data_IF_789129945167
#
_entry.id   IF_789129945167
#
_cell.length_a   1.000
_cell.length_b   1.000
_cell.length_c   1.000
_cell.angle_alpha   90.00
_cell.angle_beta   90.00
_cell.angle_gamma   90.00
#
_symmetry.space_group_name_H-M   'P 1'
#
loop_
_entity.id
_entity.type
_entity.pdbx_description
1 polymer ?
#
# COMPACT_ATOMS: atom_id res chain seq x y z
N UNK A 1 15.57 -3.95 -19.84
CA UNK A 1 14.27 -5.03 -19.71
C UNK A 1 13.44 -4.68 -21.02
N UNK A 2 13.55 -5.57 -22.02
CA UNK A 2 12.73 -5.71 -23.13
C UNK A 2 11.78 -5.26 -23.09
N UNK A 3 10.73 -5.85 -22.00
CA UNK A 3 9.37 -5.62 -21.62
C UNK A 3 8.77 -3.90 -21.67
N UNK A 4 10.41 -3.14 -21.29
CA UNK A 4 10.02 -1.26 -21.46
C UNK A 4 9.94 -0.92 -22.81
N UNK A 5 9.84 -1.73 -23.64
CA UNK A 5 9.89 -1.17 -24.81
C UNK A 5 8.63 -1.65 -25.50
N UNK A 6 8.04 -2.24 -24.87
CA UNK A 6 6.40 -2.67 -25.03
C UNK A 6 5.22 -1.86 -24.23
N UNK A 7 4.25 -1.00 -25.07
CA UNK A 7 3.03 -0.54 -24.51
C UNK A 7 2.61 -1.39 -23.18
N UNK A 8 1.98 -0.37 -22.08
CA UNK A 8 1.25 -1.10 -20.80
C UNK A 8 0.25 -2.77 -21.18
N UNK A 9 -0.46 -2.14 -22.21
CA UNK A 9 -1.44 -3.13 -22.75
C UNK A 9 -1.08 -4.48 -23.78
N UNK A 10 0.02 -4.49 -24.14
CA UNK A 10 0.85 -5.48 -24.77
C UNK A 10 1.61 -6.10 -23.17
N UNK A 11 2.10 -5.78 -22.12
CA UNK A 11 2.69 -6.08 -21.14
C UNK A 11 1.67 -6.90 -19.85
N UNK A 12 0.71 -6.08 -20.19
CA UNK A 12 -0.46 -6.44 -19.43
C UNK A 12 -1.05 -7.72 -19.81
N UNK A 13 -1.25 -7.69 -21.11
CA UNK A 13 -1.44 -9.19 -21.83
C UNK A 13 -0.71 -10.04 -21.74
N UNK A 14 0.56 -10.22 -21.70
CA UNK A 14 1.71 -10.89 -21.43
C UNK A 14 1.39 -11.62 -19.93
N UNK A 15 1.34 -10.52 -18.97
CA UNK A 15 0.90 -11.22 -16.96
C UNK A 15 -0.36 -11.48 -17.17
N UNK A 16 -1.30 -11.32 -18.35
CA UNK A 16 -2.56 -12.40 -17.74
C UNK A 16 -2.30 -13.89 -18.56
N UNK A 17 -1.66 -14.31 -19.40
CA UNK A 17 -1.58 -15.13 -20.78
C UNK A 17 -0.48 -15.86 -19.55
N UNK A 18 0.55 -15.31 -18.71
CA UNK A 18 1.07 -16.14 -17.66
C UNK A 18 1.02 -16.72 -16.41
N UNK A 19 -0.39 -15.51 -16.06
CA UNK A 19 -1.29 -16.20 -14.86
C UNK A 19 -1.51 -17.51 -15.20
N UNK A 20 -2.18 -18.09 -16.64
CA UNK A 20 -2.66 -18.98 -16.71
C UNK A 20 -1.90 -19.71 -17.56
N UNK A 21 -0.41 -20.00 -17.91
CA UNK A 21 0.17 -20.56 -18.61
C UNK A 21 1.12 -21.47 -16.65
N UNK A 22 1.29 -20.35 -15.68
CA UNK A 22 1.65 -20.89 -14.74
C UNK A 22 0.46 -22.05 -14.04
N UNK A 23 -0.35 -22.56 -14.08
CA UNK A 23 -1.46 -23.20 -13.67
C UNK A 23 -1.11 -24.28 -14.81
N UNK A 24 -0.95 -24.31 -15.66
CA UNK A 24 -0.28 -25.64 -16.67
C UNK A 24 0.51 -26.68 -16.78
N UNK A 25 1.60 -26.32 -16.41
CA UNK A 25 2.90 -27.10 -15.73
C UNK A 25 2.78 -26.95 -14.27
N UNK A 26 3.15 -28.82 -14.35
CA UNK A 26 3.16 -29.19 -12.64
C UNK A 26 4.21 -28.66 -11.71
N UNK A 27 5.38 -28.67 -12.71
CA UNK A 27 6.55 -27.63 -11.78
C UNK A 27 6.28 -26.02 -11.95
N UNK A 28 5.56 -25.24 -12.67
CA UNK A 28 5.16 -23.85 -12.67
C UNK A 28 4.61 -23.52 -11.52
N UNK A 29 3.68 -24.74 -11.40
CA UNK A 29 2.22 -24.28 -10.43
C UNK A 29 2.84 -25.06 -9.23
N UNK A 30 3.56 -25.83 -8.72
CA UNK A 30 4.62 -26.16 -7.89
C UNK A 30 5.00 -25.22 -7.28
N UNK A 31 5.99 -24.71 -8.14
CA UNK A 31 6.75 -23.19 -7.58
C UNK A 31 5.69 -22.08 -7.00
N UNK A 32 4.74 -21.48 -8.27
CA UNK A 32 3.74 -21.04 -7.70
C UNK A 32 3.33 -20.90 -6.17
N UNK A 33 2.72 -22.56 -5.91
CA UNK A 33 1.96 -22.57 -4.51
C UNK A 33 3.18 -22.45 -3.53
N UNK A 34 4.73 -23.02 -3.93
CA UNK A 34 5.48 -22.55 -2.89
C UNK A 34 6.03 -20.98 -2.92
N UNK A 35 5.94 -20.57 -3.95
CA UNK A 35 6.21 -18.65 -3.95
C UNK A 35 4.95 -18.08 -2.82
N UNK A 36 3.64 -18.60 -2.84
CA UNK A 36 2.05 -17.85 -2.12
C UNK A 36 2.50 -18.56 -0.99
N UNK A 37 3.22 -20.14 -0.43
CA UNK A 37 3.12 -19.68 0.89
C UNK A 37 4.51 -19.43 1.53
N UNK A 38 5.27 -19.49 1.38
CA UNK A 38 6.37 -18.39 1.43
C UNK A 38 6.44 -16.85 1.77
N UNK A 39 5.62 -16.15 0.97
CA UNK A 39 5.29 -14.78 0.75
C UNK A 39 3.82 -14.58 2.16
N UNK A 40 3.10 -16.14 2.49
CA UNK A 40 2.28 -15.45 3.24
C UNK A 40 3.37 -15.82 4.72
N UNK A 41 4.02 -16.70 5.03
CA UNK A 41 4.81 -16.98 6.14
C UNK A 41 5.70 -16.05 6.34
N UNK A 42 6.57 -15.45 5.00
CA UNK A 42 7.32 -14.08 5.49
C UNK A 42 5.95 -12.97 6.05
N UNK A 43 5.14 -12.62 5.69
CA UNK A 43 3.61 -12.06 5.85
C UNK A 43 3.57 -12.29 7.48
N UNK A 44 3.60 -13.45 8.09
CA UNK A 44 3.38 -14.29 9.02
C UNK A 44 4.27 -13.79 10.28
N UNK A 45 5.71 -14.42 9.58
CA UNK A 45 7.08 -13.53 10.25
C UNK A 45 7.22 -12.28 11.08
N UNK A 46 6.55 -11.74 9.95
CA UNK A 46 6.43 -10.36 10.72
C UNK A 46 5.06 -10.01 12.45
N UNK A 47 4.74 -10.82 12.31
CA UNK A 47 3.44 -11.09 13.45
C UNK A 47 3.87 -11.61 14.58
N UNK A 48 5.25 -12.94 14.19
CA UNK A 48 5.55 -13.88 15.76
C UNK A 48 6.65 -12.82 16.54
N UNK A 49 7.60 -12.06 15.51
CA UNK A 49 8.65 -11.11 16.03
C UNK A 49 8.49 -9.96 17.35
N UNK A 50 6.61 -9.97 17.88
CA UNK A 50 7.08 -9.16 19.01
C UNK A 50 6.05 -10.32 20.38
N UNK A 51 5.69 -11.35 19.86
CA UNK A 51 5.31 -12.03 21.00
C UNK A 51 6.61 -13.15 21.13
N UNK A 52 7.09 -13.09 22.31
CA UNK A 52 7.97 -13.96 23.01
C UNK A 52 7.17 -15.34 23.51
N UNK A 53 7.32 -16.34 23.23
CA UNK A 53 7.27 -17.77 23.50
C UNK A 53 5.99 -18.19 23.67
N UNK A 54 6.08 -19.14 23.21
CA UNK A 54 5.13 -20.13 23.30
C UNK A 54 4.36 -21.29 22.06
N UNK A 55 5.79 -22.74 22.67
CA UNK A 55 5.26 -24.04 22.04
C UNK A 55 3.51 -24.29 22.06
N UNK A 56 3.00 -25.02 21.30
CA UNK A 56 1.80 -25.28 20.84
C UNK A 56 0.96 -25.37 19.87
N UNK A 57 0.35 -26.38 19.63
CA UNK A 57 -0.57 -27.31 18.28
C UNK A 57 -1.35 -26.31 17.77
N UNK A 58 -1.08 -26.66 16.15
CA UNK A 58 -2.46 -27.35 15.38
C UNK A 58 -4.11 -26.70 15.80
N UNK A 59 -4.32 -26.10 14.93
CA UNK A 59 -5.76 -26.03 14.16
C UNK A 59 -6.28 -24.68 14.50
N UNK A 60 -6.88 -24.12 13.52
CA UNK A 60 -7.85 -22.63 13.27
C UNK A 60 -7.65 -21.57 14.54
N UNK A 61 -6.77 -20.65 13.78
CA UNK A 61 -6.55 -19.25 14.41
C UNK A 61 -6.05 -17.89 13.34
N UNK A 62 -7.06 -17.88 12.72
CA UNK A 62 -7.63 -16.40 12.29
C UNK A 62 -7.49 -15.24 13.45
N UNK A 63 -6.70 -15.50 14.43
CA UNK A 63 -6.15 -14.82 16.05
C UNK A 63 -4.72 -14.28 15.77
N UNK A 64 -4.21 -15.26 15.85
CA UNK A 64 -3.06 -14.94 15.58
C UNK A 64 -2.40 -13.82 14.07
N UNK A 65 -3.05 -13.59 13.27
CA UNK A 65 -3.10 -12.60 12.05
C UNK A 65 -3.89 -10.92 12.78
N UNK A 66 -4.68 -11.41 13.19
CA UNK A 66 -4.79 -9.94 14.11
C UNK A 66 -4.13 -9.49 15.12
N UNK A 67 -2.89 -9.97 15.93
CA UNK A 67 -2.17 -9.39 16.88
C UNK A 67 -0.99 -8.11 16.38
N UNK A 68 -0.36 -8.83 15.03
CA UNK A 68 0.37 -8.29 14.17
C UNK A 68 -0.10 -6.88 13.50
N UNK A 69 -1.12 -6.71 13.42
CA UNK A 69 -1.71 -5.81 12.82
C UNK A 69 -2.16 -4.24 13.12
N UNK A 70 -2.45 -4.62 14.49
CA UNK A 70 -2.40 -3.91 15.54
C UNK A 70 -1.06 -3.23 16.17
N UNK A 71 -0.08 -4.33 16.08
CA UNK A 71 1.31 -3.55 16.86
C UNK A 71 2.08 -2.93 15.93
N UNK A 72 1.91 -3.78 14.25
CA UNK A 72 2.59 -2.97 13.04
C UNK A 72 1.70 -1.78 12.94
N UNK A 73 -0.26 -1.00 12.89
CA UNK A 73 -0.38 0.20 12.95
C UNK A 73 0.03 0.62 14.13
N UNK A 74 0.09 0.58 15.30
CA UNK A 74 0.62 0.81 16.44
C UNK A 74 2.22 1.48 16.42
N UNK A 75 3.23 0.64 15.64
CA UNK A 75 4.75 0.75 15.60
C UNK A 75 4.68 1.78 14.32
N UNK A 76 3.33 1.92 13.71
CA UNK A 76 3.80 2.96 12.59
C UNK A 76 3.23 4.58 12.64
N UNK A 77 2.31 4.21 13.60
CA UNK A 77 1.51 5.44 14.15
C UNK A 77 1.76 6.21 15.19
N UNK A 78 2.87 6.29 15.50
CA UNK A 78 3.89 7.18 16.47
C UNK A 78 3.10 8.01 17.16
N UNK A 79 3.05 7.71 18.64
CA UNK A 79 1.89 8.71 19.40
C UNK A 79 2.68 10.42 18.88
N UNK A 80 1.49 11.22 18.18
CA UNK A 80 2.09 12.85 17.95
C UNK A 80 1.67 13.39 18.99
N UNK A 81 2.36 12.89 20.68
CA UNK A 81 2.26 13.68 22.15
C UNK A 81 3.65 13.02 22.96
N UNK A 82 4.47 14.01 22.65
CA UNK A 82 5.66 14.41 23.82
C UNK A 82 6.41 14.76 23.06
N UNK A 83 6.75 15.86 23.26
CA UNK A 83 8.08 16.79 23.17
C UNK A 83 9.28 16.12 24.28
N UNK A 84 10.31 16.25 23.54
CA UNK A 84 11.49 16.29 25.04
C UNK A 84 12.50 14.98 23.75
N UNK A 85 13.65 15.76 23.71
CA UNK A 85 14.60 14.56 23.57
C UNK A 85 14.77 13.81 24.42
N UNK A 86 15.18 12.13 24.36
CA UNK A 86 15.01 10.99 25.26
C UNK A 86 15.67 9.92 23.91
N UNK A 87 16.97 10.41 23.91
CA UNK A 87 17.53 9.13 22.68
C UNK A 87 17.50 7.51 24.30
N UNK A 88 17.05 6.31 23.91
CA UNK A 88 16.95 5.26 24.30
C UNK A 88 15.58 4.74 25.21
N UNK A 89 14.69 5.19 24.68
CA UNK A 89 13.72 4.38 25.36
C UNK A 89 13.81 2.77 24.42
N UNK A 90 13.81 1.92 25.64
CA UNK A 90 13.59 0.22 25.15
C UNK A 90 12.51 0.47 25.47
N UNK A 91 11.23 -0.43 24.89
CA UNK A 91 10.04 -0.76 25.10
C UNK A 91 10.04 -1.83 26.21
N UNK A 92 8.83 -2.24 26.97
CA UNK A 92 8.58 -3.29 28.07
C UNK A 92 9.05 -4.74 27.72
N UNK A 93 9.94 -5.02 26.50
CA UNK A 93 10.49 -6.06 25.77
C UNK A 93 11.87 -5.72 25.48
N UNK A 94 12.06 -4.65 25.54
CA UNK A 94 13.95 -4.47 25.99
C UNK A 94 14.89 -3.92 24.26
N UNK A 95 13.74 -4.40 23.68
CA UNK A 95 14.36 -3.96 22.31
C UNK A 95 14.26 -1.93 21.92
N UNK A 96 15.24 -1.53 20.72
CA UNK A 96 15.60 -0.29 20.53
C UNK A 96 14.74 -0.08 19.34
N UNK A 97 13.76 1.11 19.21
CA UNK A 97 13.62 1.86 17.80
C UNK A 97 14.24 1.81 16.44
N UNK A 98 15.76 1.42 16.53
CA UNK A 98 16.57 0.77 15.87
C UNK A 98 16.68 -0.69 15.10
N UNK A 99 16.79 -1.22 16.39
CA UNK A 99 16.66 -2.99 15.99
C UNK A 99 15.12 -3.30 15.34
N UNK A 100 13.85 -2.82 15.91
CA UNK A 100 12.76 -2.44 15.28
C UNK A 100 12.90 -2.17 13.60
N UNK A 101 13.19 -1.03 13.41
CA UNK A 101 13.51 -0.81 12.31
C UNK A 101 14.45 -2.09 11.04
N UNK A 102 14.79 -1.95 12.01
CA UNK A 102 16.45 -2.98 11.03
C UNK A 102 15.41 -4.51 10.94
N UNK A 103 14.81 -4.85 11.27
CA UNK A 103 13.64 -6.04 11.55
C UNK A 103 12.70 -5.68 10.22
N UNK A 104 12.25 -4.59 10.44
CA UNK A 104 11.02 -4.15 9.11
C UNK A 104 11.43 -4.18 7.84
N UNK A 105 12.86 -3.84 7.81
CA UNK A 105 13.75 -3.70 6.71
C UNK A 105 14.72 -4.92 6.27
N UNK A 106 14.80 -6.14 6.80
CA UNK A 106 14.84 -7.32 6.73
C UNK A 106 14.05 -7.97 5.84
N UNK A 107 12.55 -8.03 6.89
CA UNK A 107 11.81 -8.25 6.39
C UNK A 107 11.12 -7.85 4.99
N UNK A 108 11.04 -6.77 4.67
CA UNK A 108 11.14 -6.51 2.56
C UNK A 108 12.05 -7.22 2.39
N UNK A 109 13.08 -7.36 2.70
CA UNK A 109 14.34 -7.34 1.49
C UNK A 109 13.64 -9.13 1.09
N UNK A 110 12.89 -9.70 2.69
CA UNK A 110 13.32 -11.13 2.03
C UNK A 110 11.73 -11.18 1.51
N UNK A 111 11.12 -10.21 1.20
CA UNK A 111 9.69 -10.47 0.43
C UNK A 111 10.36 -9.77 -0.48
N UNK A 112 10.93 -8.64 -0.91
CA UNK A 112 11.37 -8.33 -2.36
C UNK A 112 11.76 -10.00 -3.03
N UNK A 113 13.09 -10.11 -2.19
CA UNK A 113 13.64 -11.74 -2.74
C UNK A 113 12.85 -12.61 -3.54
N UNK A 114 11.70 -13.20 -2.41
CA UNK A 114 10.65 -13.48 -2.91
C UNK A 114 10.15 -13.76 -3.94
N UNK A 115 9.23 -12.72 -4.41
CA UNK A 115 9.09 -11.37 -5.65
C UNK A 115 9.53 -11.49 -7.18
N UNK A 116 11.17 -11.23 -6.86
CA UNK A 116 11.79 -11.10 -8.19
C UNK A 116 11.82 -12.46 -8.83
N UNK A 117 12.05 -13.58 -7.56
CA UNK A 117 11.34 -15.13 -8.81
C UNK A 117 10.51 -15.55 -8.57
N UNK A 118 9.00 -14.90 -8.57
CA UNK A 118 7.63 -15.49 -9.00
C UNK A 118 6.69 -14.05 -8.52
N UNK A 119 6.82 -12.87 -9.10
CA UNK A 119 5.93 -11.67 -8.92
C UNK A 119 4.90 -11.71 -8.95
N UNK A 120 3.80 -12.46 -10.02
CA UNK A 120 2.23 -13.05 -9.68
C UNK A 120 1.98 -13.38 -8.76
N UNK A 121 2.65 -14.41 -8.10
CA UNK A 121 2.35 -15.20 -7.36
C UNK A 121 2.61 -15.15 -5.74
N UNK A 122 3.10 -14.45 -5.85
CA UNK A 122 4.04 -13.11 -4.55
C UNK A 122 2.57 -11.93 -4.39
N UNK A 123 2.71 -10.94 -5.15
CA UNK A 123 2.15 -10.39 -5.61
C UNK A 123 0.07 -9.81 -5.25
N UNK A 124 -0.30 -11.41 -5.99
CA UNK A 124 -1.55 -11.67 -5.50
C UNK A 124 -1.68 -11.68 -4.03
N UNK A 125 -0.60 -12.51 -3.43
CA UNK A 125 -0.73 -12.86 -1.52
C UNK A 125 -1.00 -11.44 -1.23
N UNK A 126 -0.02 -10.82 -1.38
CA UNK A 126 0.21 -9.28 -0.74
C UNK A 126 -1.20 -8.08 -1.33
N UNK A 127 -1.43 -8.46 -2.41
CA UNK A 127 -2.45 -7.58 -2.29
C UNK A 127 -3.70 -8.15 -1.92
N UNK A 128 -3.91 -9.29 -1.94
CA UNK A 128 -5.13 -10.24 -0.76
C UNK A 128 -5.00 -9.69 0.62
N UNK A 129 -3.88 -9.51 0.93
CA UNK A 129 -3.66 -9.20 2.28
C UNK A 129 -4.30 -7.56 2.70
N UNK A 130 -4.00 -6.91 2.07
CA UNK A 130 -4.55 -5.52 1.82
C UNK A 130 -6.30 -5.65 1.53
N UNK A 131 -6.41 -6.08 0.97
CA UNK A 131 -7.92 -6.56 0.43
C UNK A 131 -8.70 -6.90 1.84
N UNK A 132 -7.77 -8.03 2.79
CA UNK A 132 -8.93 -8.54 3.89
C UNK A 132 -9.08 -7.43 5.48
N UNK A 133 -7.84 -6.73 5.27
CA UNK A 133 -7.27 -6.48 6.62
C UNK A 133 -7.65 -4.94 6.02
N UNK A 134 -7.83 -4.21 5.15
CA UNK A 134 -8.70 -2.96 5.04
C UNK A 134 -7.38 -1.57 4.55
N UNK A 135 -8.20 -0.02 4.82
CA UNK A 135 -6.99 0.63 4.35
C UNK A 135 -5.56 0.94 4.97
N UNK A 136 -5.14 0.21 6.27
CA UNK A 136 -4.46 0.08 7.22
C UNK A 136 -3.03 -0.13 7.00
N UNK A 137 -3.67 -1.29 6.23
CA UNK A 137 -2.36 -2.35 5.93
C UNK A 137 -1.32 -1.21 4.40
N UNK A 138 -2.27 -0.80 3.74
CA UNK A 138 -1.58 0.04 2.68
C UNK A 138 -0.35 0.77 3.04
N UNK A 139 -0.25 1.39 3.52
CA UNK A 139 1.38 1.93 4.34
C UNK A 139 2.18 1.27 4.09
N UNK A 140 2.23 0.24 5.30
CA UNK A 140 3.32 -0.74 5.69
C UNK A 140 3.52 -1.68 4.69
N UNK A 141 2.49 -2.27 3.64
CA UNK A 141 3.28 -2.99 2.54
C UNK A 141 4.03 -1.84 1.66
N UNK A 142 3.58 -0.77 1.53
CA UNK A 142 3.74 -0.28 0.28
C UNK A 142 5.83 0.47 1.09
N UNK A 143 5.92 0.23 2.51
CA UNK A 143 7.02 0.05 2.86
C UNK A 143 7.89 -1.08 2.92
N UNK A 144 7.33 -2.00 2.89
CA UNK A 144 7.82 -3.23 2.53
C UNK A 144 8.33 -3.80 1.46
N UNK A 145 7.99 -2.83 0.31
CA UNK A 145 7.89 -2.22 -1.09
C UNK A 145 8.57 -1.94 -1.75
N UNK A 146 9.49 -1.41 -0.93
CA UNK A 146 10.75 -0.61 -1.20
C UNK A 146 11.91 -1.44 -1.97
N UNK A 147 12.13 -2.48 -2.12
CA UNK A 147 13.33 -3.21 -3.12
C UNK A 147 12.66 -3.66 -3.83
N UNK A 148 11.55 -3.75 -4.33
CA UNK A 148 11.07 -4.39 -5.61
C UNK A 148 11.14 -3.81 -6.84
N UNK A 149 11.51 -4.64 -7.70
CA UNK A 149 12.20 -4.11 -9.24
C UNK A 149 11.11 -3.36 -10.08
N UNK A 150 11.64 -2.35 -10.33
CA UNK A 150 10.53 -1.64 -11.35
C UNK A 150 9.41 -2.28 -11.93
N UNK A 151 9.96 -3.68 -12.74
CA UNK A 151 8.87 -4.97 -13.28
C UNK A 151 7.95 -5.27 -12.13
N UNK A 152 8.53 -5.53 -10.68
CA UNK A 152 7.70 -6.23 -9.77
C UNK A 152 6.99 -4.82 -9.81
N UNK A 153 7.17 -3.47 -9.15
CA UNK A 153 6.13 -2.29 -9.70
C UNK A 153 4.96 -2.21 -10.57
N UNK A 154 5.15 -2.89 -12.24
CA UNK A 154 4.70 -2.95 -13.00
C UNK A 154 3.47 -4.10 -13.04
N UNK A 155 4.00 -5.23 -12.66
CA UNK A 155 2.95 -6.38 -12.30
C UNK A 155 2.26 -5.98 -10.74
N UNK A 156 2.83 -5.63 -9.82
CA UNK A 156 1.89 -4.98 -8.58
C UNK A 156 0.86 -4.04 -9.47
N UNK A 157 1.25 -3.50 -10.26
CA UNK A 157 -0.33 -2.49 -11.22
C UNK A 157 -0.90 -2.90 -11.58
N UNK A 158 -0.32 -4.06 -12.27
CA UNK A 158 -1.59 -4.98 -13.11
C UNK A 158 -1.99 -6.23 -12.34
N UNK A 159 -1.88 -6.73 -10.97
CA UNK A 159 -2.56 -7.14 -9.98
C UNK A 159 -3.43 -6.98 -9.29
N UNK A 160 -3.47 -5.25 -9.14
CA UNK A 160 -4.66 -4.36 -8.31
C UNK A 160 -5.80 -4.46 -9.15
N UNK A 161 -5.29 -3.90 -10.49
CA UNK A 161 -6.60 -3.83 -11.11
C UNK A 161 -7.03 -5.28 -11.72
N UNK A 162 -6.58 -6.51 -11.54
CA UNK A 162 -7.04 -7.48 -12.11
C UNK A 162 -8.05 -7.59 -10.96
N UNK A 163 -7.77 -7.52 -9.73
CA UNK A 163 -8.16 -7.75 -8.18
C UNK A 163 -9.83 -6.92 -8.10
N UNK A 164 -9.72 -5.87 -8.52
CA UNK A 164 -10.68 -4.37 -8.95
C UNK A 164 -11.38 -4.85 -9.90
N UNK A 165 -11.06 -5.41 -11.49
CA UNK A 165 -11.87 -5.99 -12.17
C UNK A 165 -12.34 -7.19 -11.99
N UNK A 166 -12.18 -7.77 -10.94
CA UNK A 166 -12.84 -9.10 -10.47
C UNK A 166 -14.34 -9.39 -10.58
N UNK A 167 -14.75 -9.68 -11.61
CA UNK A 167 -16.03 -9.81 -11.44
C UNK A 167 -16.72 -10.81 -10.46
N UNK A 168 -18.06 -10.59 -10.32
CA UNK A 168 -18.73 -11.68 -8.73
C UNK A 168 -18.73 -11.22 -7.46
N UNK A 169 -18.11 -9.93 -7.26
CA UNK A 169 -18.03 -9.63 -5.78
C UNK A 169 -18.29 -7.46 -5.98
N UNK A 170 -19.26 -7.99 -4.78
CA UNK A 170 -20.05 -5.93 -4.87
C UNK A 170 -18.92 -5.31 -4.29
N UNK A 171 -19.03 -3.83 -5.57
CA UNK A 171 -18.40 -2.96 -4.81
C UNK A 171 -19.32 -1.90 -4.07
N UNK A 172 -20.27 -1.66 -3.60
CA UNK A 172 -20.98 -1.19 -2.38
C UNK A 172 -20.81 -2.50 -1.04
N UNK A 173 -20.76 -1.68 -0.09
CA UNK A 173 -21.41 -2.54 1.38
C UNK A 173 -22.98 -2.57 0.90
N UNK A 174 -23.33 -3.88 1.63
CA UNK A 174 -25.04 -4.09 2.17
C UNK A 174 -25.71 -3.21 2.47
N UNK A 175 -25.69 -1.72 2.76
CA UNK A 175 -26.46 -0.51 2.63
C UNK A 175 -26.39 0.41 1.13
N UNK A 176 -25.97 -0.45 0.24
CA UNK A 176 -25.84 -0.29 -1.08
C UNK A 176 -25.49 1.35 -1.44
N UNK A 177 -24.90 2.14 -0.56
CA UNK A 177 -24.10 3.88 -0.40
C UNK A 177 -23.26 3.43 -0.45
N UNK A 178 -22.26 3.01 0.99
CA UNK A 178 -20.84 2.62 0.95
C UNK A 178 -20.33 2.55 -0.07
N UNK A 179 -19.15 2.73 -0.15
CA UNK A 179 -17.76 1.69 -0.94
C UNK A 179 -17.51 0.76 0.17
N UNK A 180 -16.72 -0.31 -0.74
CA UNK A 180 -16.76 -1.78 0.17
C UNK A 180 -15.64 -1.43 0.84
N UNK A 181 -15.35 -2.26 1.64
CA UNK A 181 -13.99 -1.67 1.83
C UNK A 181 -12.45 -2.48 1.54
N UNK A 182 -13.04 -3.48 0.89
CA UNK A 182 -11.78 -4.15 0.31
C UNK A 182 -11.62 -3.23 -1.16
N UNK A 183 -12.44 -2.59 -1.92
CA UNK A 183 -12.08 -1.43 -2.83
C UNK A 183 -11.55 -0.29 -2.26
N UNK A 184 -11.70 0.20 -0.99
CA UNK A 184 -11.23 1.28 -0.10
C UNK A 184 -9.75 1.12 -0.02
N UNK A 185 -9.37 -0.18 0.38
CA UNK A 185 -8.11 -0.69 0.56
C UNK A 185 -7.22 -0.88 -0.71
N UNK A 186 -7.74 -0.76 -1.46
CA UNK A 186 -7.05 -1.17 -2.70
C UNK A 186 -7.09 0.07 -3.24
N UNK A 187 -8.08 1.06 -3.36
CA UNK A 187 -7.86 2.47 -3.78
C UNK A 187 -6.54 3.31 -2.60
N UNK A 188 -6.65 2.92 -1.79
CA UNK A 188 -5.35 3.59 -0.66
C UNK A 188 -4.26 3.19 -1.05
N UNK A 189 -4.26 1.78 -1.57
CA UNK A 189 -2.81 1.11 -1.70
C UNK A 189 -2.05 1.99 -3.10
N UNK A 190 -3.10 2.03 -4.07
CA UNK A 190 -2.98 2.63 -5.80
C UNK A 190 -2.51 3.62 -5.28
N UNK A 191 -2.76 4.90 -4.48
CA UNK A 191 -2.43 6.13 -4.02
C UNK A 191 -1.19 6.55 -3.78
N UNK A 192 -0.75 5.56 -2.37
CA UNK A 192 0.15 5.26 -1.73
C UNK A 192 1.65 4.84 -2.53
N UNK A 193 1.35 3.57 -3.61
CA UNK A 193 2.40 2.80 -4.75
C UNK A 193 2.44 4.29 -5.14
N UNK A 194 1.45 4.83 -5.91
CA UNK A 194 2.14 5.83 -7.38
C UNK A 194 2.39 7.11 -6.46
N UNK A 195 2.08 7.53 -5.19
CA UNK A 195 2.83 8.80 -4.47
C UNK A 195 4.40 8.39 -4.28
N UNK A 196 4.51 7.14 -3.97
CA UNK A 196 5.78 6.40 -3.45
C UNK A 196 6.99 6.18 -4.51
N UNK A 197 6.36 5.67 -5.51
CA UNK A 197 6.96 4.83 -6.51
C UNK A 197 6.27 6.07 -8.15
N UNK A 198 6.57 6.84 -8.13
CA UNK A 198 5.88 7.77 -9.42
C UNK A 198 6.36 7.27 -10.93
N UNK A 199 7.59 7.27 -10.67
CA UNK A 199 8.35 6.26 -12.05
C UNK A 199 7.86 4.99 -12.66
N UNK A 200 7.59 3.84 -11.43
CA UNK A 200 7.75 2.58 -11.83
C UNK A 200 6.02 1.95 -11.75
N UNK A 201 5.20 3.11 -11.41
CA UNK A 201 3.72 2.81 -11.55
C UNK A 201 3.03 3.05 -12.53
N UNK A 202 2.30 2.32 -13.00
CA UNK A 202 1.82 2.38 -14.48
C UNK A 202 0.38 3.50 -14.35
N UNK A 203 0.38 4.53 -14.10
CA UNK A 203 -0.80 5.58 -13.58
C UNK A 203 -1.42 5.71 -15.09
N UNK A 204 -1.30 5.21 -16.16
CA UNK A 204 -1.89 5.29 -17.45
C UNK A 204 -3.25 4.39 -17.54
N UNK A 205 -2.60 3.19 -17.23
CA UNK A 205 -3.56 1.81 -16.92
C UNK A 205 -4.39 1.94 -16.09
N UNK A 206 -4.19 2.94 -15.02
CA UNK A 206 -5.08 2.81 -13.27
C UNK A 206 -6.21 4.13 -14.78
N UNK A 207 -5.71 4.95 -14.89
CA UNK A 207 -6.47 5.51 -15.52
C UNK A 207 -7.67 5.53 -16.46
N UNK A 208 -6.94 4.32 -17.60
CA UNK A 208 -7.86 3.83 -18.81
C UNK A 208 -8.97 3.14 -17.70
N UNK A 209 -8.25 1.80 -17.25
CA UNK A 209 -9.49 1.29 -16.09
C UNK A 209 -10.70 2.31 -15.70
N UNK A 210 -10.46 3.27 -14.68
CA UNK A 210 -11.35 3.73 -14.42
C UNK A 210 -12.46 4.49 -15.72
N UNK A 211 -11.70 4.67 -16.58
CA UNK A 211 -12.80 5.42 -17.53
C UNK A 211 -13.22 4.41 -18.31
N UNK A 212 -12.64 3.02 -18.53
CA UNK A 212 -13.52 2.09 -19.10
C UNK A 212 -14.98 1.99 -18.04
N UNK A 213 -14.87 1.75 -17.20
CA UNK A 213 -15.87 1.54 -15.66
C UNK A 213 -16.68 2.57 -16.15
N UNK A 214 -16.40 4.04 -16.04
CA UNK A 214 -17.07 4.88 -16.39
C UNK A 214 -18.07 4.60 -17.20
N UNK A 215 -17.51 4.43 -18.69
CA UNK A 215 -18.31 4.37 -19.40
C UNK A 215 -19.12 2.86 -19.82
N UNK A 216 -19.28 2.10 -18.70
CA UNK A 216 -20.21 1.14 -18.21
C UNK A 216 -21.20 1.24 -17.29
N UNK A 217 -21.31 2.63 -16.99
CA UNK A 217 -22.11 3.50 -15.54
C UNK A 217 -21.76 2.89 -14.56
N UNK A 218 -20.27 2.65 -14.08
CA UNK A 218 -19.89 1.86 -12.84
C UNK A 218 -19.31 3.26 -12.50
N UNK A 219 -19.66 3.71 -11.46
CA UNK A 219 -19.12 4.83 -10.50
C UNK A 219 -17.95 4.68 -9.41
N UNK A 220 -18.60 3.66 -9.18
CA UNK A 220 -17.63 3.57 -7.43
C UNK A 220 -15.95 3.07 -7.47
N UNK A 221 -16.07 2.87 -8.90
CA UNK A 221 -13.82 2.95 -9.13
C UNK A 221 -13.58 4.08 -9.07
N UNK A 222 -14.61 5.49 -9.36
CA UNK A 222 -13.87 6.63 -9.49
C UNK A 222 -13.50 6.89 -7.93
N UNK A 223 -13.54 6.32 -6.59
CA UNK A 223 -12.29 5.85 -5.63
C UNK A 223 -11.11 5.72 -5.50
N UNK A 224 -10.71 5.16 -6.60
CA UNK A 224 -9.33 4.55 -6.92
C UNK A 224 -8.67 6.41 -7.89
N UNK A 225 -9.38 7.00 -8.77
CA UNK A 225 -9.18 8.28 -9.15
C UNK A 225 -9.05 8.99 -8.30
N UNK A 226 -10.19 9.54 -7.08
CA UNK A 226 -9.46 10.14 -5.79
C UNK A 226 -8.79 9.75 -5.31
N UNK A 227 -8.30 8.51 -4.88
CA UNK A 227 -7.07 8.88 -3.71
C UNK A 227 -5.97 8.94 -4.31
N UNK A 228 -5.81 8.29 -5.73
CA UNK A 228 -4.59 8.88 -6.53
C UNK A 228 -4.27 10.30 -6.60
N UNK A 229 -5.24 10.96 -7.08
CA UNK A 229 -5.07 12.57 -7.39
C UNK A 229 -4.99 13.27 -5.54
N UNK A 230 -5.52 12.20 -4.15
CA UNK A 230 -5.56 12.91 -3.10
C UNK A 230 -3.89 12.50 -2.73
N UNK A 231 -3.52 11.63 -3.18
CA UNK A 231 -1.93 11.10 -3.19
C UNK A 231 -0.51 11.85 -3.41
N UNK A 232 -1.49 11.73 -4.71
CA UNK A 232 -0.54 12.68 -5.97
C UNK A 232 -0.10 13.87 -6.29
N UNK A 233 -1.37 14.38 -6.37
CA UNK A 233 -1.56 15.85 -6.43
C UNK A 233 -1.02 16.10 -4.66
N UNK A 234 -0.08 17.65 -5.03
CA UNK A 234 0.11 18.14 -3.72
C UNK A 234 -0.62 19.53 -3.66
N UNK A 235 -1.80 18.81 -3.93
CA UNK A 235 -2.94 20.11 -3.99
C UNK A 235 -3.83 18.87 -2.41
N UNK A 236 -3.44 20.02 -1.45
CA UNK A 236 -3.77 20.39 -0.03
C UNK A 236 -5.25 20.26 -0.19
N UNK A 237 -6.05 19.26 -0.16
CA UNK A 237 -7.31 19.43 0.15
C UNK A 237 -7.64 20.30 1.37
N UNK A 238 -7.98 21.22 1.89
CA UNK A 238 -7.95 21.98 2.75
C UNK A 238 -9.66 21.51 3.09
N UNK A 239 -10.44 21.36 3.47
CA UNK A 239 -11.60 21.04 4.44
C UNK A 239 -11.50 22.56 5.69
N UNK A 240 -12.50 22.89 6.00
CA UNK A 240 -12.83 23.77 7.00
C UNK A 240 -11.92 25.18 6.49
N UNK A 241 -11.46 25.83 5.97
CA UNK A 241 -10.84 27.31 5.39
C UNK A 241 -11.29 28.17 5.99
N UNK A 242 -10.70 28.82 7.59
CA UNK A 242 -11.38 29.65 8.14
C UNK A 242 -11.61 31.11 7.49
N UNK A 243 -12.44 31.56 7.56
CA UNK A 243 -12.43 33.42 6.97
C UNK A 243 -10.98 33.86 6.58
N UNK A 244 -10.21 33.71 7.58
CA UNK A 244 -8.66 34.61 8.20
C UNK A 244 -7.76 33.32 7.04
N UNK A 245 -7.78 31.98 7.00
CA UNK A 245 -7.13 31.58 6.25
C UNK A 245 -7.40 31.95 4.76
N UNK A 246 -8.80 32.13 4.16
CA UNK A 246 -9.56 32.47 2.96
C UNK A 246 -8.61 33.72 2.77
N UNK A 247 -8.78 34.91 3.42
CA UNK A 247 -8.08 36.08 2.90
C UNK A 247 -6.94 35.70 2.82
N UNK A 248 -6.24 34.98 3.90
CA UNK A 248 -4.23 34.83 3.61
C UNK A 248 -4.13 34.59 2.26
N UNK A 249 -5.39 33.19 1.45
CA UNK A 249 -5.11 32.42 0.25
C UNK A 249 -5.11 33.65 -0.62
N UNK A 250 -6.05 34.67 -0.34
CA UNK A 250 -6.47 35.64 -1.94
C UNK A 250 -4.97 37.00 -1.71
N UNK A 251 -4.54 36.80 -0.76
CA UNK A 251 -3.47 37.53 -0.51
C UNK A 251 -2.26 37.58 -1.26
N UNK A 252 -1.00 38.06 -1.08
CA UNK A 252 0.55 37.86 -1.72
C UNK A 252 1.15 36.93 -1.48
N UNK A 253 2.10 35.90 -2.22
CA UNK A 253 3.04 34.84 -2.29
C UNK A 253 3.16 34.73 -0.45
N UNK A 254 3.23 35.46 0.13
CA UNK A 254 3.77 35.20 1.45
C UNK A 254 2.88 34.97 2.26
N UNK A 255 1.36 35.92 1.81
CA UNK A 255 0.38 35.46 2.84
C UNK A 255 -0.39 33.99 2.30
N UNK A 256 -0.40 33.36 1.05
CA UNK A 256 -0.97 32.38 0.74
C UNK A 256 -0.02 31.49 1.45
N UNK A 257 1.32 31.20 1.28
CA UNK A 257 2.27 30.20 2.18
C UNK A 257 1.78 29.96 3.48
N UNK A 258 1.75 31.25 4.10
CA UNK A 258 1.47 31.28 5.79
C UNK A 258 -0.17 30.62 5.81
N UNK A 259 -0.88 31.24 5.02
CA UNK A 259 -2.56 30.45 4.97
C UNK A 259 -2.61 29.13 5.08
N UNK A 260 -1.70 28.28 3.98
CA UNK A 260 -1.43 26.68 3.38
C UNK A 260 -0.47 26.63 4.98
N UNK A 261 0.39 26.93 5.49
CA UNK A 261 0.97 26.36 6.70
C UNK A 261 0.47 26.25 7.40
N UNK A 262 -0.89 27.24 8.35
CA UNK A 262 -1.81 26.82 9.18
C UNK A 262 -2.58 26.12 9.03
N UNK A 263 -2.84 24.74 7.64
CA UNK A 263 -3.99 24.09 7.97
C UNK A 263 -3.22 22.64 8.42
N UNK A 264 -1.89 22.43 8.44
CA UNK A 264 -1.08 21.56 8.80
C UNK A 264 0.38 21.24 9.34
N UNK A 265 0.43 20.93 10.56
CA UNK A 265 1.79 21.38 10.49
C UNK A 265 2.44 19.76 10.27
N UNK A 266 2.34 19.73 9.03
CA UNK A 266 3.26 18.80 8.43
C UNK A 266 5.12 19.12 8.15
N UNK A 267 5.48 17.96 9.30
CA UNK A 267 7.21 17.85 9.90
C UNK A 267 7.98 18.24 8.50
N UNK A 268 7.60 17.92 7.59
CA UNK A 268 8.04 18.16 5.95
C UNK A 268 8.83 19.68 5.40
N UNK A 269 8.15 21.06 6.30
CA UNK A 269 8.57 22.04 5.50
C UNK A 269 9.19 22.53 7.43
N UNK A 270 9.51 21.97 8.62
CA UNK A 270 10.32 22.79 9.48
C UNK A 270 11.73 22.36 8.86
N UNK A 271 11.86 21.11 7.88
CA UNK A 271 13.12 21.21 7.49
C UNK A 271 14.12 22.13 5.93
N UNK A 272 12.40 22.80 5.53
CA UNK A 272 12.79 23.61 4.69
C UNK A 272 13.35 25.32 5.08
N UNK A 273 12.76 25.30 6.39
CA UNK A 273 12.95 26.58 7.09
C UNK A 273 14.09 26.97 7.89
N UNK A 274 15.49 25.56 7.71
CA UNK A 274 16.72 25.45 8.21
C UNK A 274 17.43 25.81 7.29
N UNK A 275 17.42 26.47 5.93
CA UNK A 275 18.45 26.75 4.99
C UNK A 275 18.50 28.20 5.11
#
# INVERSE_FOLDING_TARGET
LVLRDLPYERRFSLYGGWADKCEGADLLRAACKLARVETRRILRRTTAAGEGGGLGQGLEDRGSEQGFLRDLSRALQGDSQGGGAQQDARDENGETAAERLEAKRRLARLLAKCCHACPLPCLEVIVAQVESYGESMAAPIVEALRYLTPFGHDVLTYVVLTRLAKGGREKFKEDGTNVADWVEALAALVGLVARKFPKEVETKAIAQYVLNQLKCDQTVDLVVLRRLLKETDGVMHVDDISDNQVEMLAGGNMLKVSGLLKGERTQQMRLASRA
#
